data_IF_969825345623
#
_entry.id   IF_969825345623
#
_cell.length_a   1.000
_cell.length_b   1.000
_cell.length_c   1.000
_cell.angle_alpha   90.00
_cell.angle_beta   90.00
_cell.angle_gamma   90.00
#
_symmetry.space_group_name_H-M   'P 1'
#
loop_
_entity.id
_entity.type
_entity.pdbx_description
1 polymer ?
#
# COMPACT_ATOMS: atom_id res chain seq x y z
N UNK A 1 -20.22 -5.21 21.33
CA UNK A 1 -20.43 -5.42 19.82
C UNK A 1 -19.03 -4.75 19.98
N UNK A 2 -18.05 -5.27 18.94
CA UNK A 2 -16.41 -5.54 19.06
C UNK A 2 -16.34 -4.13 17.72
N UNK A 3 -15.94 -2.79 17.64
CA UNK A 3 -15.48 -2.35 16.50
C UNK A 3 -14.97 -3.25 15.61
N UNK A 4 -15.67 -3.10 13.91
CA UNK A 4 -15.05 -3.88 13.03
C UNK A 4 -14.03 -2.94 12.04
N UNK A 5 -12.65 -2.67 12.64
CA UNK A 5 -11.19 -2.28 12.83
C UNK A 5 -10.90 -2.26 11.10
N UNK A 6 -11.55 -4.18 10.62
CA UNK A 6 -11.75 -4.87 9.44
C UNK A 6 -11.84 -4.10 8.30
N UNK A 7 -12.44 -3.25 8.12
CA UNK A 7 -12.86 -2.36 6.87
C UNK A 7 -12.39 -0.95 7.11
N UNK A 8 -10.58 -1.03 6.75
CA UNK A 8 -10.15 0.29 6.62
C UNK A 8 -10.83 0.67 5.12
N UNK A 9 -11.43 1.03 5.15
CA UNK A 9 -11.59 1.66 3.42
C UNK A 9 -12.68 0.85 2.51
N UNK A 10 -13.01 -0.13 2.66
CA UNK A 10 -13.61 -0.88 1.74
C UNK A 10 -12.82 -1.23 0.61
N UNK A 11 -11.33 -1.51 0.57
CA UNK A 11 -11.19 -2.04 -0.54
C UNK A 11 -10.56 -3.24 -0.36
N UNK A 12 -11.30 -3.99 -1.55
CA UNK A 12 -11.42 -6.08 -1.51
C UNK A 12 -9.73 -5.85 -1.58
N UNK A 13 -9.06 -6.99 -0.45
CA UNK A 13 -7.73 -7.54 -0.51
C UNK A 13 -7.48 -8.06 -1.90
N UNK A 14 -8.20 -8.55 -2.70
CA UNK A 14 -7.69 -9.67 -3.71
C UNK A 14 -7.68 -8.62 -5.01
N UNK A 15 -8.43 -7.39 -5.24
CA UNK A 15 -8.10 -6.37 -6.15
C UNK A 15 -6.99 -5.85 -6.01
N UNK A 16 -6.53 -5.43 -4.42
CA UNK A 16 -5.03 -4.89 -4.00
C UNK A 16 -4.32 -5.12 -4.17
N UNK A 17 -4.00 -6.86 -3.94
CA UNK A 17 -3.16 -7.55 -4.36
C UNK A 17 -2.40 -7.74 -5.44
N UNK A 18 -3.21 -7.41 -6.62
CA UNK A 18 -2.29 -7.68 -7.72
C UNK A 18 -1.36 -6.27 -7.75
N UNK A 19 -2.29 -5.25 -7.14
CA UNK A 19 -1.77 -3.92 -7.38
C UNK A 19 -0.12 -3.86 -6.77
N UNK A 20 0.05 -4.86 -5.46
CA UNK A 20 0.51 -4.97 -4.63
C UNK A 20 1.94 -5.70 -4.90
N UNK A 21 1.45 -6.70 -5.85
CA UNK A 21 2.56 -7.78 -6.28
C UNK A 21 3.52 -6.56 -7.31
N UNK A 22 2.53 -5.83 -8.01
CA UNK A 22 3.29 -5.05 -9.16
C UNK A 22 4.43 -4.15 -8.42
N UNK A 23 3.84 -3.16 -7.20
CA UNK A 23 4.42 -2.66 -6.40
C UNK A 23 6.12 -3.33 -5.82
N UNK A 24 5.75 -4.60 -5.39
CA UNK A 24 6.72 -5.28 -4.51
C UNK A 24 7.97 -5.82 -5.15
N UNK A 25 7.48 -6.19 -6.73
CA UNK A 25 8.18 -6.62 -7.37
C UNK A 25 9.16 -5.31 -8.47
N UNK A 26 8.51 -3.78 -8.27
CA UNK A 26 9.14 -3.00 -8.48
C UNK A 26 9.66 -2.57 -7.36
N UNK A 27 9.80 -2.44 -6.50
CA UNK A 27 10.56 -2.54 -5.02
C UNK A 27 11.60 -3.28 -4.69
N UNK A 28 12.01 -4.61 -5.72
CA UNK A 28 13.08 -5.37 -5.18
C UNK A 28 12.57 -6.36 -4.21
N UNK A 29 11.67 -6.26 -3.63
CA UNK A 29 10.54 -7.23 -2.87
C UNK A 29 10.69 -8.69 -2.99
N UNK A 30 10.88 -8.95 -4.19
CA UNK A 30 9.83 -10.48 -4.56
C UNK A 30 8.67 -10.86 -4.25
N UNK A 31 7.83 -10.13 -4.51
CA UNK A 31 6.41 -9.75 -4.44
C UNK A 31 5.97 -9.85 -3.20
N UNK A 32 6.95 -9.94 -1.77
CA UNK A 32 6.79 -9.82 -0.73
C UNK A 32 6.22 -7.76 0.08
N UNK A 33 5.24 -8.07 1.11
CA UNK A 33 4.98 -6.69 1.46
C UNK A 33 5.27 -6.97 3.18
N UNK A 34 5.75 -5.54 3.55
CA UNK A 34 5.51 -5.40 5.11
C UNK A 34 4.34 -4.61 5.60
N UNK A 35 3.47 -5.32 6.31
CA UNK A 35 2.21 -5.36 7.07
C UNK A 35 2.61 -6.07 8.82
N UNK A 36 2.05 -4.98 9.24
CA UNK A 36 1.51 -5.25 10.99
C UNK A 36 0.25 -5.64 11.70
N UNK A 37 -0.76 -5.44 10.32
CA UNK A 37 -2.28 -5.84 11.01
C UNK A 37 -2.26 -7.10 10.91
N UNK A 38 -2.46 -7.63 12.03
CA UNK A 38 -2.61 -9.18 11.75
C UNK A 38 -3.80 -9.79 10.67
N UNK A 39 -5.12 -9.15 10.76
CA UNK A 39 -6.13 -9.64 10.22
C UNK A 39 -5.72 -9.16 8.56
N UNK A 40 -4.93 -8.33 8.19
CA UNK A 40 -4.57 -7.62 6.86
C UNK A 40 -3.34 -8.87 6.87
N UNK A 41 -2.58 -9.77 7.50
CA UNK A 41 -1.43 -10.00 7.03
C UNK A 41 -2.30 -11.70 6.58
N UNK A 42 -3.79 -11.95 7.59
CA UNK A 42 -4.00 -13.46 7.12
C UNK A 42 -4.51 -13.56 5.86
N UNK A 43 -5.09 -12.11 5.05
CA UNK A 43 -6.09 -11.72 3.92
C UNK A 43 -4.86 -11.79 2.86
N UNK A 44 -3.85 -10.99 2.76
CA UNK A 44 -2.34 -11.18 2.08
C UNK A 44 -2.01 -12.49 2.32
N UNK A 45 -1.55 -13.21 2.93
CA UNK A 45 -1.51 -14.85 2.78
C UNK A 45 -2.62 -15.67 1.80
N UNK A 46 -3.79 -15.44 2.31
CA UNK A 46 -4.72 -16.21 1.40
C UNK A 46 -4.86 -15.73 -0.18
N UNK A 47 -4.53 -14.26 -0.43
CA UNK A 47 -4.11 -14.23 -1.89
C UNK A 47 -2.70 -14.34 -1.96
N UNK A 48 -2.19 -14.90 -1.37
CA UNK A 48 -0.50 -15.82 -2.04
C UNK A 48 0.21 -14.62 -2.09
N UNK A 49 -0.33 -13.67 -1.28
CA UNK A 49 1.19 -12.42 -0.95
C UNK A 49 1.73 -12.80 0.62
N UNK A 50 3.32 -12.85 0.11
CA UNK A 50 4.08 -12.98 1.64
C UNK A 50 4.29 -11.37 2.19
N UNK A 51 4.18 -11.90 3.83
CA UNK A 51 4.23 -10.61 4.34
C UNK A 51 5.79 -10.70 5.13
N UNK A 52 6.55 -9.82 4.85
CA UNK A 52 7.82 -9.64 5.58
C UNK A 52 8.37 -8.08 5.45
N UNK A 53 8.74 -8.27 7.17
CA UNK A 53 8.69 -7.08 7.62
C UNK A 53 10.34 -6.26 6.84
N UNK A 54 11.50 -7.05 6.26
CA UNK A 54 12.12 -6.24 5.96
C UNK A 54 11.81 -5.80 4.06
N UNK A 55 10.61 -6.22 3.44
CA UNK A 55 10.28 -5.69 2.27
C UNK A 55 10.14 -4.00 2.25
N UNK A 56 10.83 -4.11 0.82
CA UNK A 56 10.96 -2.43 0.56
C UNK A 56 9.35 -1.83 0.48
N UNK A 57 8.81 -2.29 0.38
CA UNK A 57 6.74 -2.34 0.40
C UNK A 57 6.33 -2.19 1.26
N UNK A 58 5.42 -1.56 1.95
CA UNK A 58 4.64 -1.47 3.28
C UNK A 58 3.17 -1.34 3.25
N UNK A 59 2.56 -1.86 4.11
CA UNK A 59 1.10 -0.97 3.62
C UNK A 59 0.82 -1.08 5.11
N UNK A 60 0.10 0.33 5.17
CA UNK A 60 -0.34 1.11 6.26
C UNK A 60 -1.74 1.38 6.29
N UNK A 61 -2.00 1.39 7.65
CA UNK A 61 -3.68 2.34 7.98
C UNK A 61 -4.14 3.27 9.10
N UNK A 62 -2.56 3.64 9.77
CA UNK A 62 -2.84 4.99 10.27
C UNK A 62 -2.07 5.46 10.04
N UNK A 63 -1.56 6.93 10.04
CA UNK A 63 -0.77 7.80 10.28
C UNK A 63 0.60 7.96 10.98
N UNK A 64 0.25 6.86 11.77
CA UNK A 64 1.37 6.12 12.96
C UNK A 64 2.21 5.54 12.05
N UNK A 65 1.70 4.41 11.50
CA UNK A 65 2.59 3.56 10.84
C UNK A 65 3.37 3.43 9.28
N UNK A 66 2.05 5.00 8.54
CA UNK A 66 2.57 5.19 7.72
C UNK A 66 4.30 6.38 7.50
N UNK A 67 4.06 6.93 8.67
CA UNK A 67 5.42 7.47 9.60
C UNK A 67 6.24 6.94 9.69
N UNK A 68 6.13 5.63 10.58
CA UNK A 68 6.90 4.56 10.51
C UNK A 68 7.91 3.92 9.39
N UNK A 69 6.92 3.43 8.86
CA UNK A 69 7.64 2.56 7.23
C UNK A 69 7.92 3.66 6.51
N UNK A 70 7.65 4.97 6.61
CA UNK A 70 8.38 6.24 5.01
C UNK A 70 9.62 6.69 6.04
N UNK A 71 9.66 6.30 7.36
CA UNK A 71 10.91 6.63 8.00
C UNK A 71 11.94 6.15 8.02
N UNK A 72 11.53 4.57 7.36
CA UNK A 72 12.92 3.70 7.20
C UNK A 72 13.05 3.22 5.81
N UNK A 73 12.25 4.51 4.60
CA UNK A 73 12.59 4.87 3.14
C UNK A 73 12.01 3.44 2.09
N UNK A 74 11.01 2.97 3.31
CA UNK A 74 10.40 1.93 2.46
C UNK A 74 9.24 2.91 1.26
N UNK A 75 8.53 2.21 0.09
CA UNK A 75 7.31 2.99 -0.57
C UNK A 75 5.78 2.25 0.26
N UNK A 76 5.28 3.40 0.83
CA UNK A 76 3.99 3.05 1.65
C UNK A 76 3.20 2.93 1.10
N UNK A 77 2.06 2.12 1.06
CA UNK A 77 0.64 2.03 0.14
C UNK A 77 -0.05 1.96 1.72
N UNK A 78 -1.02 3.18 1.04
CA UNK A 78 -1.74 3.25 2.55
C UNK A 78 -3.35 3.43 2.06
N UNK A 79 -4.66 3.33 2.47
CA UNK A 79 -5.66 2.88 2.47
C UNK A 79 -6.26 4.64 2.12
N UNK A 80 -5.43 5.28 2.10
CA UNK A 80 -6.24 6.93 1.93
C UNK A 80 -5.16 7.75 1.53
N UNK A 81 -5.70 8.43 0.80
CA UNK A 81 -4.48 9.63 0.11
C UNK A 81 -4.60 10.94 1.40
N UNK A 82 -5.20 10.62 2.36
CA UNK A 82 -4.95 11.51 4.00
C UNK A 82 -3.79 11.45 4.50
N UNK A 83 -3.25 10.34 3.68
CA UNK A 83 -2.14 9.79 4.96
C UNK A 83 -0.62 9.73 3.84
N UNK A 84 -0.74 10.85 2.77
CA UNK A 84 0.35 11.04 2.30
C UNK A 84 0.88 12.63 3.09
N UNK A 85 0.19 13.43 3.75
CA UNK A 85 0.99 14.21 4.49
C UNK A 85 2.06 13.11 5.66
N UNK A 86 1.88 11.89 6.06
CA UNK A 86 2.68 11.22 6.77
C UNK A 86 3.94 9.97 6.31
N UNK A 87 3.67 10.65 4.51
CA UNK A 87 4.71 9.51 3.70
C UNK A 87 4.32 8.55 3.27
N UNK A 88 2.76 8.56 3.18
CA UNK A 88 2.35 7.69 2.28
C UNK A 88 2.53 8.32 0.48
N UNK A 89 3.08 6.96 0.16
CA UNK A 89 3.30 7.34 -1.33
C UNK A 89 1.97 6.99 -2.60
N UNK A 90 1.68 5.93 -2.33
CA UNK A 90 0.52 5.16 -2.81
C UNK A 90 -0.97 4.92 -2.18
N UNK A 91 -1.99 5.21 -2.72
CA UNK A 91 -3.01 5.22 -1.66
C UNK A 91 -3.90 4.83 -2.69
N UNK A 92 -4.65 3.37 -2.10
CA UNK A 92 -5.94 2.73 -2.21
C UNK A 92 -7.23 2.54 -1.98
N UNK A 93 -8.53 4.00 -2.41
CA UNK A 93 -9.50 4.05 -2.38
C UNK A 93 -10.48 3.62 -3.35
N UNK A 94 -11.51 3.09 -2.37
CA UNK A 94 -12.83 3.01 -2.96
C UNK A 94 -13.64 4.39 -3.27
N UNK A 95 -13.79 4.62 -5.00
CA UNK A 95 -14.21 5.60 -5.31
C UNK A 95 -15.57 5.28 -6.06
N UNK A 96 -16.86 5.73 -5.97
CA UNK A 96 -17.90 5.04 -6.71
C UNK A 96 -18.05 3.75 -7.29
N UNK A 97 -17.87 2.68 -5.90
CA UNK A 97 -17.49 1.01 -5.82
C UNK A 97 -16.20 0.83 -6.69
N UNK A 98 -15.49 1.85 -7.08
CA UNK A 98 -14.19 1.19 -7.95
C UNK A 98 -12.84 1.44 -7.30
N UNK A 99 -11.92 0.17 -7.27
CA UNK A 99 -10.81 0.75 -6.49
C UNK A 99 -10.06 1.69 -7.27
N UNK A 100 -9.72 2.90 -6.68
CA UNK A 100 -8.48 3.95 -7.43
C UNK A 100 -7.36 4.12 -6.69
N UNK A 101 -6.54 4.09 -7.81
CA UNK A 101 -5.09 4.08 -7.31
C UNK A 101 -4.41 5.48 -7.28
N UNK A 102 -4.15 6.02 -6.44
CA UNK A 102 -3.57 7.58 -6.14
C UNK A 102 -2.29 7.40 -6.23
N UNK A 103 -0.93 8.11 -6.59
CA UNK A 103 -0.14 8.14 -6.13
C UNK A 103 0.88 9.68 -6.13
N UNK A 104 1.41 9.70 -5.24
CA UNK A 104 1.95 10.97 -4.47
C UNK A 104 3.19 11.30 -5.14
N UNK A 105 3.60 11.48 -5.92
CA UNK A 105 4.78 11.78 -6.82
C UNK A 105 6.22 12.24 -5.70
N UNK A 106 5.97 13.22 -5.18
CA UNK A 106 7.15 13.31 -3.46
C UNK A 106 7.32 12.39 -2.60
N UNK A 107 6.75 11.38 -2.46
CA UNK A 107 6.69 10.78 -1.54
C UNK A 107 7.36 9.25 -2.26
N UNK A 108 6.71 8.77 -3.45
CA UNK A 108 7.58 7.96 -4.51
C UNK A 108 8.95 8.14 -4.77
N UNK A 109 9.27 9.56 -5.28
CA UNK A 109 10.64 9.85 -5.57
C UNK A 109 11.48 9.67 -3.98
N UNK A 110 11.41 9.73 -2.50
CA UNK A 110 11.54 9.56 -1.80
C UNK A 110 11.77 8.09 -1.03
N UNK A 111 10.88 7.28 -1.65
CA UNK A 111 11.11 5.91 -1.53
C UNK A 111 12.08 5.20 -2.43
N UNK A 112 12.55 6.08 -3.39
CA UNK A 112 13.86 5.30 -4.27
C UNK A 112 13.00 3.99 -5.26
N UNK A 113 11.90 3.96 -5.11
CA UNK A 113 10.90 3.18 -6.32
C UNK A 113 10.93 3.60 -7.60
N UNK A 114 11.42 3.00 -8.72
CA UNK A 114 10.87 3.22 -9.88
C UNK A 114 9.70 2.15 -10.07
N UNK A 115 8.33 3.16 -10.57
CA UNK A 115 7.22 2.24 -10.86
C UNK A 115 7.09 1.95 -12.51
N UNK A 116 6.35 0.94 -13.23
CA UNK A 116 6.57 0.77 -14.77
C UNK A 116 4.96 2.15 -14.89
N UNK A 117 5.38 2.12 -16.38
CA UNK A 117 4.86 2.89 -16.54
C UNK A 117 3.28 2.41 -17.13
N UNK A 118 3.03 1.30 -17.28
CA UNK A 118 1.99 0.54 -17.29
C UNK A 118 0.70 1.10 -15.94
N UNK A 119 1.96 0.81 -14.60
CA UNK A 119 1.31 1.38 -13.42
C UNK A 119 0.65 2.60 -13.06
N UNK A 120 1.83 3.79 -13.69
CA UNK A 120 1.68 5.46 -13.85
C UNK A 120 0.29 5.58 -14.75
N UNK A 121 -0.24 4.53 -15.46
CA UNK A 121 -1.62 4.90 -16.60
C UNK A 121 -2.34 4.89 -15.91
N UNK A 122 -2.61 3.99 -15.01
CA UNK A 122 -3.67 3.07 -14.21
C UNK A 122 -4.03 4.24 -12.85
N UNK A 123 -2.71 4.84 -12.38
CA UNK A 123 -2.76 5.69 -11.43
C UNK A 123 -3.20 7.16 -11.30
N UNK A 124 -4.22 7.71 -10.66
CA UNK A 124 -4.52 9.23 -10.69
C UNK A 124 -3.07 9.87 -10.02
N UNK A 125 -2.13 11.06 -10.76
CA UNK A 125 -1.21 11.47 -10.19
C UNK A 125 -1.66 12.66 -9.31
N UNK A 126 -0.94 12.40 -8.07
CA UNK A 126 -1.46 13.54 -7.01
C UNK A 126 0.00 14.35 -6.49
#
# INVERSE_FOLDING_TARGET
MVPSALRAQGVPVEEAAKFLLILANSAGSEGRVACKELDMVMQLKKSEISVDAKANVAWSFTPEQTKFYAGQGKLVVCSSRKLFAEGGAIAFERINSRLTIFVHQANLGRSGVTLPDSFLRVAVKQ
#
